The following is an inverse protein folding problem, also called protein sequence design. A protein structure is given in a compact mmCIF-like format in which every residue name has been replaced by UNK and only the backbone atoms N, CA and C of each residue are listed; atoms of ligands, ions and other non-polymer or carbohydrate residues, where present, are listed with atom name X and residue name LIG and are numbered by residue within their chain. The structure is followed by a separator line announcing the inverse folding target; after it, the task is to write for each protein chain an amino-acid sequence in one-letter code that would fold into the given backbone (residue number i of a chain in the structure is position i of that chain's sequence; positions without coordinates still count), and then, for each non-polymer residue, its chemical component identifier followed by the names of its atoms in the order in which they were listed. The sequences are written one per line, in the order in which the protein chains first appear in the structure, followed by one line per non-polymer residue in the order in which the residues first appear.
data_IF_487910036535
#
_entry.id   IF_487910036535
#
_cell.length_a   1.000
_cell.length_b   1.000
_cell.length_c   1.000
_cell.angle_alpha   90.00
_cell.angle_beta   90.00
_cell.angle_gamma   90.00
#
_symmetry.space_group_name_H-M   'P 1'
#
loop_
_entity.id
_entity.type
_entity.pdbx_description
1 polymer ?
#
# COMPACT_ATOMS: atom_id res chain seq x y z
N UNK A 1 47.06 -22.67 -9.68
CA UNK A 1 48.17 -22.81 -10.83
C UNK A 1 47.57 -22.75 -11.98
N UNK A 2 47.61 -22.20 -13.19
CA UNK A 2 47.24 -21.93 -14.85
C UNK A 2 45.85 -21.15 -14.97
N UNK A 3 45.74 -20.45 -15.24
CA UNK A 3 45.76 -19.30 -16.73
C UNK A 3 45.02 -19.89 -17.86
N UNK A 4 43.85 -18.95 -18.50
CA UNK A 4 43.61 -18.56 -19.32
C UNK A 4 43.99 -19.09 -20.74
N UNK A 5 42.57 -18.96 -21.59
CA UNK A 5 42.99 -17.98 -22.74
C UNK A 5 41.69 -18.14 -23.60
N UNK A 6 41.63 -16.75 -23.94
CA UNK A 6 41.34 -16.13 -25.22
C UNK A 6 40.98 -16.25 -26.67
N UNK A 7 39.28 -16.23 -26.95
CA UNK A 7 39.55 -16.41 -28.33
C UNK A 7 38.28 -15.05 -28.81
N UNK A 8 39.25 -14.05 -29.09
CA UNK A 8 38.65 -12.75 -30.46
C UNK A 8 38.20 -13.66 -31.90
N UNK A 9 36.76 -13.42 -32.27
CA UNK A 9 36.92 -13.79 -33.26
C UNK A 9 35.80 -12.18 -34.20
N UNK A 10 36.86 -11.81 -34.59
CA UNK A 10 35.84 -10.69 -35.62
C UNK A 10 35.47 -11.29 -37.13
N UNK A 11 34.23 -10.66 -37.10
CA UNK A 11 33.82 -10.35 -38.66
C UNK A 11 33.54 -9.70 -39.34
N UNK A 12 34.47 -9.34 -40.55
CA UNK A 12 33.90 -8.15 -40.97
C UNK A 12 32.65 -7.55 -41.24
N UNK A 13 32.13 -6.56 -41.70
CA UNK A 13 30.81 -5.89 -42.13
C UNK A 13 30.72 -6.26 -44.16
N UNK A 14 29.42 -6.44 -44.83
CA UNK A 14 29.53 -5.58 -46.05
C UNK A 14 27.99 -4.98 -45.81
N UNK A 15 28.15 -3.86 -46.30
CA UNK A 15 27.05 -3.24 -46.20
C UNK A 15 25.78 -3.36 -46.77
N UNK A 16 24.50 -3.27 -46.54
CA UNK A 16 23.40 -2.68 -47.56
C UNK A 16 23.07 -1.08 -46.99
N UNK A 17 22.99 -0.25 -48.05
CA UNK A 17 22.60 1.28 -47.14
C UNK A 17 20.63 0.88 -48.15
N UNK A 18 20.35 0.77 -47.43
CA UNK A 18 18.33 1.09 -47.75
C UNK A 18 18.33 2.22 -46.99
N UNK A 19 17.64 2.93 -48.17
CA UNK A 19 17.18 4.20 -47.39
C UNK A 19 16.49 5.00 -46.64
N UNK A 20 16.51 6.31 -46.18
CA UNK A 20 15.79 7.10 -44.50
C UNK A 20 14.51 6.78 -44.79
N UNK A 21 13.89 6.20 -43.68
CA UNK A 21 12.66 6.68 -43.14
C UNK A 21 13.15 7.71 -41.62
N UNK A 22 13.20 8.43 -41.82
CA UNK A 22 13.08 9.41 -40.28
C UNK A 22 12.06 8.80 -39.73
N UNK A 23 11.69 8.33 -38.86
CA UNK A 23 10.95 7.77 -37.63
C UNK A 23 11.08 8.86 -36.29
N UNK A 24 10.16 9.65 -36.44
CA UNK A 24 9.90 10.74 -35.84
C UNK A 24 9.84 10.58 -34.56
N UNK A 25 10.74 10.04 -33.27
CA UNK A 25 10.60 9.53 -31.72
C UNK A 25 9.70 10.85 -31.90
N UNK A 26 8.58 10.95 -31.73
CA UNK A 26 8.04 11.60 -30.86
C UNK A 26 7.98 10.96 -28.94
N UNK A 27 8.93 12.17 -28.70
CA UNK A 27 9.47 12.05 -27.39
C UNK A 27 8.41 12.74 -26.64
N UNK A 28 7.49 12.53 -26.37
CA UNK A 28 6.21 13.51 -25.57
C UNK A 28 7.10 13.14 -24.23
N UNK A 29 7.97 13.89 -23.76
CA UNK A 29 8.24 13.87 -22.14
C UNK A 29 6.65 13.82 -21.32
N UNK A 30 6.43 13.17 -20.69
CA UNK A 30 5.03 13.60 -19.62
C UNK A 30 4.87 14.49 -19.04
N UNK A 31 4.16 15.02 -19.06
CA UNK A 31 3.77 16.43 -18.33
C UNK A 31 3.92 16.46 -17.61
N UNK A 32 5.01 17.64 -16.96
CA UNK A 32 5.48 17.18 -15.69
C UNK A 32 4.22 18.10 -14.35
N UNK A 33 4.23 17.03 -13.76
CA UNK A 33 3.55 17.29 -12.76
C UNK A 33 3.28 18.53 -11.81
N UNK A 34 2.39 18.90 -11.82
CA UNK A 34 1.73 20.13 -10.62
C UNK A 34 2.86 20.08 -9.37
N UNK A 35 2.70 19.01 -8.62
CA UNK A 35 3.22 19.19 -7.41
C UNK A 35 4.57 18.04 -7.05
N UNK A 36 5.48 18.19 -6.62
CA UNK A 36 6.41 17.31 -6.68
C UNK A 36 6.71 16.88 -5.08
N UNK A 37 5.78 15.39 -4.42
CA UNK A 37 6.07 14.87 -3.30
C UNK A 37 7.36 14.39 -3.01
N UNK A 38 7.49 14.38 -1.58
CA UNK A 38 9.25 13.52 -1.29
C UNK A 38 8.36 12.31 -0.76
N UNK A 39 7.20 11.68 -0.42
CA UNK A 39 6.71 10.89 0.30
C UNK A 39 5.45 10.39 -1.13
N UNK A 40 5.58 9.03 -1.21
CA UNK A 40 4.41 8.41 -2.24
C UNK A 40 3.25 8.30 -1.81
N UNK A 41 2.50 9.23 -2.31
CA UNK A 41 0.92 9.09 -1.11
C UNK A 41 -0.05 8.68 -2.37
N UNK A 42 -0.82 7.81 -1.94
CA UNK A 42 -1.67 6.80 -2.41
C UNK A 42 -3.32 7.52 -2.32
N UNK A 43 -3.76 8.50 -3.21
CA UNK A 43 -5.15 8.79 -2.92
C UNK A 43 -5.98 7.67 -3.44
N UNK A 44 -7.24 7.27 -2.93
CA UNK A 44 -8.46 6.09 -3.64
C UNK A 44 -9.61 7.39 -4.52
N UNK A 45 -10.00 5.92 -4.75
CA UNK A 45 -11.17 6.40 -5.92
C UNK A 45 -12.39 6.95 -4.92
N UNK A 46 -13.11 8.00 -5.97
CA UNK A 46 -13.93 9.01 -5.12
C UNK A 46 -13.13 10.04 -4.09
N UNK A 47 -12.31 10.09 -4.20
CA UNK A 47 -11.42 11.76 -3.46
C UNK A 47 -11.04 12.77 -3.76
N UNK A 48 -11.34 12.78 -5.68
CA UNK A 48 -11.03 13.68 -6.29
C UNK A 48 -12.37 13.92 -7.59
N UNK A 49 -13.70 13.28 -6.97
CA UNK A 49 -14.68 13.04 -7.80
C UNK A 49 -15.29 14.27 -8.62
N UNK A 50 -14.93 15.32 -8.21
CA UNK A 50 -15.60 16.85 -7.99
C UNK A 50 -14.84 17.14 -9.13
N UNK A 51 -13.42 16.70 -9.41
CA UNK A 51 -12.51 17.67 -9.95
C UNK A 51 -12.07 17.11 -11.82
N UNK A 52 -12.39 15.85 -11.17
CA UNK A 52 -12.07 14.20 -12.07
C UNK A 52 -13.12 13.56 -12.82
N UNK A 53 -14.18 13.67 -11.90
CA UNK A 53 -15.58 12.99 -12.75
C UNK A 53 -15.44 11.46 -11.93
N UNK A 54 -16.01 10.67 -12.20
CA UNK A 54 -16.53 9.53 -11.83
C UNK A 54 -16.10 8.35 -12.64
N UNK A 55 -15.05 8.50 -13.62
CA UNK A 55 -14.34 7.44 -14.14
C UNK A 55 -12.94 6.97 -13.65
N UNK A 56 -12.97 6.25 -13.42
CA UNK A 56 -11.39 5.82 -12.56
C UNK A 56 -10.47 6.05 -13.08
N UNK A 57 -10.05 6.06 -14.78
CA UNK A 57 -9.20 6.33 -15.72
C UNK A 57 -8.82 7.64 -15.71
N UNK A 58 -9.86 8.60 -14.92
CA UNK A 58 -9.76 10.29 -15.87
C UNK A 58 -9.35 10.55 -14.28
N UNK A 59 -9.77 9.35 -12.91
CA UNK A 59 -9.06 10.47 -11.59
C UNK A 59 -7.41 9.84 -11.36
N UNK A 60 -7.41 8.30 -11.99
CA UNK A 60 -5.95 8.05 -12.07
C UNK A 60 -4.85 9.39 -12.64
N UNK A 61 -5.53 9.54 -13.69
CA UNK A 61 -4.90 11.15 -14.84
C UNK A 61 -4.73 12.28 -14.01
N UNK A 62 -5.64 12.31 -13.02
CA UNK A 62 -6.12 13.72 -12.43
C UNK A 62 -5.01 13.47 -11.28
N UNK A 63 -4.91 12.16 -10.65
CA UNK A 63 -3.56 12.06 -9.22
C UNK A 63 -2.78 12.14 -9.64
N UNK A 64 -2.33 11.99 -11.04
CA UNK A 64 -1.06 11.83 -11.60
C UNK A 64 -0.06 13.37 -12.30
N UNK A 65 -1.29 14.01 -12.83
CA UNK A 65 -1.26 15.11 -12.61
C UNK A 65 -0.69 16.26 -11.76
N UNK A 66 -1.42 15.81 -10.87
CA UNK A 66 -0.93 16.71 -8.71
C UNK A 66 -0.04 15.81 -8.35
N UNK A 67 0.47 15.16 -9.27
CA UNK A 67 2.47 14.40 -8.37
C UNK A 67 1.83 13.47 -7.46
N UNK A 68 0.52 12.74 -7.41
CA UNK A 68 0.32 11.49 -6.74
C UNK A 68 0.85 10.25 -7.26
N UNK A 69 2.02 9.55 -6.85
CA UNK A 69 2.71 8.52 -7.43
C UNK A 69 2.00 7.03 -7.08
N UNK A 70 1.38 6.96 -6.47
CA UNK A 70 0.14 5.44 -6.42
C UNK A 70 -1.23 5.99 -6.57
N UNK A 71 -1.77 4.72 -5.89
CA UNK A 71 -3.18 4.23 -5.53
C UNK A 71 -3.46 3.59 -4.62
N UNK A 72 -4.57 3.71 -3.92
CA UNK A 72 -4.85 2.97 -2.90
C UNK A 72 -6.89 2.49 -3.26
N UNK A 73 -6.92 0.68 -3.24
CA UNK A 73 -8.10 0.81 -3.88
C UNK A 73 -8.32 -0.47 -2.98
N UNK A 74 -8.94 -0.53 -1.45
CA UNK A 74 -9.70 -1.39 -0.62
C UNK A 74 -10.07 -2.40 -1.42
N UNK A 75 -11.49 -2.21 -2.58
CA UNK A 75 -12.39 -2.80 -3.16
C UNK A 75 -12.01 -3.15 -4.75
N UNK A 76 -10.30 -3.28 -5.06
CA UNK A 76 -10.20 -3.68 -6.23
C UNK A 76 -10.53 -4.84 -6.30
N UNK A 77 -10.40 -6.12 -5.00
CA UNK A 77 -10.71 -7.12 -5.79
C UNK A 77 -12.51 -7.70 -6.36
N UNK A 78 -13.22 -7.08 -5.55
CA UNK A 78 -14.79 -6.98 -6.28
C UNK A 78 -15.02 -6.30 -7.41
N UNK A 79 -14.13 -5.54 -8.19
CA UNK A 79 -14.31 -4.29 -9.19
C UNK A 79 -14.15 -6.11 -10.46
N UNK A 80 -15.07 -5.73 -11.53
CA UNK A 80 -14.78 -6.80 -12.76
C UNK A 80 -13.17 -6.65 -13.31
N UNK A 81 -12.83 -8.10 -13.72
CA UNK A 81 -11.68 -8.20 -14.18
C UNK A 81 -10.96 -7.09 -15.46
N UNK A 82 -11.72 -6.62 -16.07
CA UNK A 82 -11.47 -5.79 -17.49
C UNK A 82 -11.37 -4.46 -16.61
N UNK A 83 -11.67 -3.91 -15.61
CA UNK A 83 -11.41 -2.68 -14.97
C UNK A 83 -9.83 -2.92 -14.13
N UNK A 84 -9.69 -3.99 -13.41
CA UNK A 84 -8.69 -4.29 -12.93
C UNK A 84 -7.38 -4.14 -13.88
N UNK A 85 -7.85 -4.90 -14.89
CA UNK A 85 -6.25 -5.20 -15.97
C UNK A 85 -6.69 -3.28 -16.58
N UNK A 86 -7.27 -2.62 -16.94
CA UNK A 86 -7.50 -1.25 -17.34
C UNK A 86 -7.02 -0.54 -16.42
N UNK A 87 -7.04 -0.29 -14.61
CA UNK A 87 -6.17 0.25 -13.85
C UNK A 87 -4.75 -0.01 -13.91
N UNK A 88 -4.74 -0.94 -14.00
CA UNK A 88 -3.00 -1.70 -13.20
C UNK A 88 -2.53 -1.25 -15.23
N UNK A 89 -3.09 -1.26 -16.23
CA UNK A 89 -2.41 -1.00 -17.39
C UNK A 89 -2.06 0.89 -17.21
N UNK A 90 -3.16 1.37 -16.72
CA UNK A 90 -3.03 3.28 -16.45
C UNK A 90 -2.17 3.31 -15.40
N UNK A 91 -1.96 2.90 -14.69
CA UNK A 91 -0.63 3.08 -13.48
C UNK A 91 0.42 2.96 -14.30
N UNK A 92 0.85 1.94 -14.46
CA UNK A 92 1.80 1.54 -15.45
C UNK A 92 2.38 2.91 -16.26
N UNK A 93 1.43 3.02 -17.62
CA UNK A 93 1.58 4.13 -18.39
C UNK A 93 1.97 5.54 -17.60
N UNK A 94 0.82 5.71 -16.49
CA UNK A 94 1.28 6.76 -15.77
C UNK A 94 2.64 6.98 -14.54
N UNK A 95 3.85 6.22 -14.73
CA UNK A 95 3.98 6.12 -14.16
C UNK A 95 3.97 5.74 -11.89
N UNK A 96 2.61 5.68 -12.55
CA UNK A 96 2.37 5.27 -10.27
C UNK A 96 2.45 3.95 -9.90
N UNK A 97 2.11 3.49 -8.71
CA UNK A 97 1.93 1.79 -8.21
C UNK A 97 0.86 2.06 -7.25
N UNK A 98 0.31 0.47 -7.73
CA UNK A 98 -0.82 0.04 -7.01
C UNK A 98 0.05 -0.35 -5.47
N UNK A 99 -1.11 0.53 -4.06
CA UNK A 99 -0.77 0.55 -2.93
C UNK A 99 -1.34 -1.02 -2.51
N UNK A 100 -2.09 -0.92 -1.60
CA UNK A 100 -2.73 -2.03 -0.62
C UNK A 100 -4.37 -2.09 -1.75
N UNK A 101 -4.87 -3.48 -1.74
CA UNK A 101 -6.51 -3.88 -1.91
C UNK A 101 -6.42 -4.91 -0.64
N UNK A 102 -7.57 -4.96 -0.12
CA UNK A 102 -8.21 -6.00 0.94
C UNK A 102 -8.13 -7.22 0.34
N UNK A 103 -7.82 -8.19 1.27
CA UNK A 103 -8.26 -9.88 0.72
C UNK A 103 -9.24 -9.87 1.03
N UNK A 104 -10.31 -10.58 0.33
CA UNK A 104 -11.56 -10.83 0.70
C UNK A 104 -11.94 -12.03 1.31
N UNK A 105 -11.89 -12.03 2.52
CA UNK A 105 -12.58 -13.32 3.47
C UNK A 105 -13.55 -13.11 4.14
N UNK A 106 -14.72 -11.60 3.50
CA UNK A 106 -16.04 -11.77 4.04
C UNK A 106 -16.25 -10.64 4.70
N UNK A 107 -15.50 -9.63 4.93
CA UNK A 107 -15.09 -8.73 5.79
C UNK A 107 -13.98 -8.52 6.73
N UNK A 108 -13.91 -6.87 7.48
CA UNK A 108 -12.55 -7.07 8.46
C UNK A 108 -13.31 -7.87 9.57
N UNK A 109 -14.36 -7.90 10.03
CA UNK A 109 -14.70 -8.77 11.57
C UNK A 109 -15.25 -10.15 11.67
N UNK A 110 -15.79 -11.04 9.90
CA UNK A 110 -15.83 -12.19 9.87
C UNK A 110 -15.17 -13.08 9.80
N UNK A 111 -15.21 -14.06 9.69
CA UNK A 111 -14.39 -15.68 9.21
C UNK A 111 -13.15 -15.10 10.15
N UNK A 112 -13.60 -14.97 11.73
CA UNK A 112 -12.20 -14.41 11.97
C UNK A 112 -11.56 -15.53 12.21
N UNK A 113 -10.25 -15.16 12.68
CA UNK A 113 -9.08 -16.20 11.63
C UNK A 113 -8.27 -16.51 13.82
N UNK A 114 -8.54 -15.94 14.81
CA UNK A 114 -8.59 -16.11 15.96
C UNK A 114 -9.48 -17.08 16.55
N UNK A 115 -10.52 -17.81 16.01
CA UNK A 115 -11.40 -19.13 16.29
C UNK A 115 -10.49 -20.20 15.97
N UNK A 116 -9.74 -20.00 15.33
CA UNK A 116 -8.87 -21.61 14.98
C UNK A 116 -9.58 -22.18 14.07
N UNK A 117 -10.82 -22.10 13.35
CA UNK A 117 -11.84 -22.83 12.70
C UNK A 117 -11.01 -23.15 11.23
N UNK A 118 -10.90 -24.12 11.29
CA UNK A 118 -10.64 -24.24 9.79
C UNK A 118 -11.42 -23.70 8.62
N UNK A 119 -12.44 -23.70 8.65
CA UNK A 119 -13.36 -23.21 7.80
C UNK A 119 -13.42 -21.88 7.10
N UNK A 120 -12.99 -21.15 8.27
CA UNK A 120 -12.47 -20.07 8.56
C UNK A 120 -10.90 -19.62 7.49
N UNK A 121 -10.01 -20.31 7.95
CA UNK A 121 -8.73 -20.51 7.37
C UNK A 121 -8.63 -20.81 5.83
N UNK A 122 -9.90 -21.74 5.41
CA UNK A 122 -9.79 -22.39 4.27
C UNK A 122 -10.31 -20.93 3.36
N UNK A 123 -11.58 -20.18 3.77
CA UNK A 123 -11.98 -19.02 3.12
C UNK A 123 -10.64 -17.81 2.78
N UNK A 124 -10.21 -17.40 4.07
CA UNK A 124 -8.70 -16.56 4.28
C UNK A 124 -7.94 -17.28 2.91
N UNK A 125 -7.30 -18.57 2.62
CA UNK A 125 -6.47 -19.08 1.86
C UNK A 125 -6.96 -19.05 0.52
N UNK A 126 -7.96 -19.43 0.67
CA UNK A 126 -8.97 -18.89 -0.93
C UNK A 126 -8.51 -17.35 -1.21
N UNK A 127 -9.12 -16.34 -0.21
CA UNK A 127 -8.90 -15.05 -0.79
C UNK A 127 -7.50 -14.55 -1.23
N UNK A 128 -6.78 -14.99 -0.46
CA UNK A 128 -5.03 -15.34 -0.80
C UNK A 128 -4.99 -15.55 -2.15
N UNK A 129 -4.82 -16.86 -2.41
CA UNK A 129 -5.62 -17.25 -4.29
C UNK A 129 -6.02 -16.19 -5.24
N UNK A 130 -6.77 -15.75 -4.33
CA UNK A 130 -7.55 -14.45 -5.37
C UNK A 130 -7.32 -13.31 -5.45
N UNK A 131 -6.85 -13.06 -4.41
CA UNK A 131 -5.99 -11.62 -4.38
C UNK A 131 -4.29 -12.17 -5.29
N UNK A 132 -3.91 -12.92 -5.30
CA UNK A 132 -2.77 -13.33 -6.50
C UNK A 132 -2.88 -13.02 -7.82
N UNK A 133 -3.87 -13.87 -8.28
CA UNK A 133 -4.50 -13.04 -9.58
C UNK A 133 -5.21 -11.62 -9.63
N UNK A 134 -5.73 -10.74 -8.71
CA UNK A 134 -6.17 -9.68 -8.85
C UNK A 134 -4.66 -8.63 -8.49
N UNK A 135 -3.54 -8.95 -7.68
CA UNK A 135 -2.18 -8.70 -7.94
C UNK A 135 -1.24 -8.59 -9.40
N UNK A 136 -1.69 -9.90 -9.96
CA UNK A 136 -1.19 -9.59 -11.38
C UNK A 136 -1.57 -8.76 -12.40
N UNK A 137 -3.13 -8.61 -12.10
CA UNK A 137 -3.74 -7.50 -13.33
C UNK A 137 -3.94 -6.12 -13.10
N UNK A 138 -3.54 -5.83 -11.51
CA UNK A 138 -3.13 -4.30 -11.83
C UNK A 138 -2.01 -4.16 -10.54
N UNK A 139 -0.58 -4.98 -11.00
CA UNK A 139 0.82 -4.79 -10.68
C UNK A 139 0.83 -4.46 -9.09
N UNK A 140 -0.18 -5.03 -8.35
CA UNK A 140 0.04 -4.57 -6.86
C UNK A 140 1.48 -5.51 -6.23
N UNK A 141 1.98 -5.05 -4.83
CA UNK A 141 2.38 -6.05 -4.40
C UNK A 141 2.20 -6.23 -2.80
N UNK A 142 1.31 -5.27 -2.12
CA UNK A 142 0.33 -5.39 -0.99
C UNK A 142 -1.02 -5.52 -1.17
N UNK A 143 -1.09 -6.38 -0.28
CA UNK A 143 -2.83 -6.28 0.36
C UNK A 143 -2.79 -6.33 2.14
N UNK A 144 -4.10 -5.65 2.00
CA UNK A 144 -4.44 -5.47 3.93
C UNK A 144 -5.06 -6.72 3.91
N UNK A 145 -4.92 -6.91 5.32
CA UNK A 145 -5.12 -8.37 6.02
C UNK A 145 -5.88 -7.87 7.12
N UNK A 146 -6.58 -8.21 8.00
CA UNK A 146 -7.34 -7.84 9.03
C UNK A 146 -7.86 -9.33 9.63
N UNK A 147 -7.09 -9.89 10.50
CA UNK A 147 -7.91 -10.85 11.37
C UNK A 147 -9.07 -11.29 11.41
N UNK A 148 -9.71 -10.36 12.04
CA UNK A 148 -11.25 -10.39 12.04
C UNK A 148 -11.38 -10.36 13.94
N UNK A 149 -12.32 -10.64 14.30
CA UNK A 149 -12.87 -10.69 15.81
C UNK A 149 -12.41 -11.77 16.57
N UNK A 150 -11.98 -11.03 17.61
CA UNK A 150 -11.81 -11.91 18.70
C UNK A 150 -12.93 -12.98 19.02
N UNK A 151 -12.07 -14.26 19.84
CA UNK A 151 -13.20 -15.78 20.29
C UNK A 151 -13.43 -14.95 21.77
N UNK A 152 -14.46 -14.66 22.21
CA UNK A 152 -14.61 -14.37 23.54
C UNK A 152 -14.09 -15.92 24.19
N UNK A 153 -14.41 -17.19 24.08
CA UNK A 153 -14.40 -18.00 24.89
C UNK A 153 -12.93 -18.70 25.01
N UNK A 154 -11.82 -18.27 23.96
CA UNK A 154 -10.84 -19.31 24.00
C UNK A 154 -10.16 -17.57 24.94
N UNK A 155 -8.32 -17.82 25.55
CA UNK A 155 -7.63 -17.66 25.70
C UNK A 155 -6.90 -16.80 25.07
N UNK A 156 -6.50 -15.49 25.01
CA UNK A 156 -5.71 -14.69 24.21
C UNK A 156 -4.70 -15.25 23.45
N UNK A 157 -3.92 -15.67 24.06
CA UNK A 157 -2.09 -16.68 23.56
C UNK A 157 -2.86 -17.64 22.57
N UNK A 158 -3.64 -18.30 22.63
CA UNK A 158 -4.18 -19.42 21.73
C UNK A 158 -5.26 -18.91 20.18
N UNK A 159 -5.62 -17.36 20.49
CA UNK A 159 -6.11 -16.66 19.69
C UNK A 159 -5.12 -16.80 18.77
N UNK A 160 -4.22 -16.03 19.88
CA UNK A 160 -2.65 -15.53 18.50
C UNK A 160 -1.64 -16.45 18.00
N UNK A 161 -2.24 -17.75 18.27
CA UNK A 161 -1.51 -19.28 17.97
C UNK A 161 -2.38 -18.93 16.47
N UNK A 162 -3.34 -19.08 16.29
CA UNK A 162 -4.60 -19.50 15.45
C UNK A 162 -4.16 -18.45 14.57
N UNK A 163 -3.81 -16.88 14.80
CA UNK A 163 -3.97 -16.25 13.74
C UNK A 163 -2.70 -16.30 13.58
N UNK A 164 -1.11 -16.65 13.82
CA UNK A 164 0.32 -17.01 13.35
C UNK A 164 -0.03 -18.30 12.38
N UNK A 165 -0.11 -18.96 12.61
CA UNK A 165 -0.70 -20.13 12.25
C UNK A 165 -1.31 -20.21 10.87
N UNK A 166 -2.48 -19.44 10.42
CA UNK A 166 -3.47 -19.07 9.21
C UNK A 166 -2.48 -18.33 8.79
N UNK A 167 -1.63 -17.12 9.47
CA UNK A 167 -1.00 -15.75 8.28
C UNK A 167 0.14 -16.88 7.03
N UNK A 168 0.97 -18.09 8.49
CA UNK A 168 1.74 -18.66 7.62
C UNK A 168 1.27 -19.04 6.88
N UNK A 169 -0.14 -19.66 6.59
CA UNK A 169 -0.26 -20.61 5.38
C UNK A 169 -0.56 -19.64 4.22
N UNK A 170 -1.07 -18.59 4.67
CA UNK A 170 -1.42 -17.54 3.73
C UNK A 170 0.06 -16.88 2.79
N UNK A 171 0.86 -16.87 3.74
CA UNK A 171 2.56 -16.21 3.58
C UNK A 171 3.21 -17.18 2.49
N UNK A 172 3.02 -18.62 2.60
CA UNK A 172 3.36 -19.40 1.79
C UNK A 172 2.48 -19.08 0.37
N UNK A 173 1.37 -18.96 0.24
CA UNK A 173 0.67 -18.68 -1.31
C UNK A 173 0.86 -17.41 -1.53
N UNK A 174 1.77 -16.69 -1.27
CA UNK A 174 1.72 -15.13 -1.88
C UNK A 174 3.27 -15.16 -1.68
N UNK A 175 4.41 -15.45 -1.23
CA UNK A 175 6.03 -15.11 -0.65
C UNK A 175 6.54 -15.50 -2.61
N UNK A 176 6.19 -16.82 -3.45
CA UNK A 176 6.34 -17.20 -4.65
C UNK A 176 6.09 -16.37 -5.60
N UNK A 177 5.03 -15.61 -5.31
CA UNK A 177 4.61 -14.34 -6.38
C UNK A 177 5.46 -13.04 -5.75
N UNK A 178 6.06 -12.32 -4.73
CA UNK A 178 6.84 -11.34 -4.16
C UNK A 178 5.84 -10.52 -4.02
N UNK A 179 4.33 -11.15 -3.50
CA UNK A 179 3.45 -10.71 -2.36
C UNK A 179 3.35 -10.41 -0.79
N UNK A 180 3.23 -9.29 -0.51
CA UNK A 180 2.95 -9.17 1.10
C UNK A 180 1.94 -8.79 1.33
N UNK A 181 1.30 -9.26 1.77
CA UNK A 181 0.32 -9.00 3.04
C UNK A 181 0.59 -8.15 4.12
N UNK A 182 0.28 -6.89 4.43
CA UNK A 182 0.05 -6.01 5.69
C UNK A 182 -1.21 -5.92 6.59
N UNK A 183 -0.77 -6.34 7.71
CA UNK A 183 -1.57 -6.64 8.46
C UNK A 183 -2.21 -5.28 9.37
N UNK A 184 -3.20 -4.96 9.68
CA UNK A 184 -3.68 -3.70 10.48
C UNK A 184 -4.25 -3.71 11.15
N UNK A 185 -3.95 -3.19 11.94
CA UNK A 185 -4.50 -3.12 13.71
C UNK A 185 -5.27 -2.14 13.55
N UNK A 186 -7.01 -2.16 14.23
CA UNK A 186 -7.76 -1.14 13.41
C UNK A 186 -8.43 -1.11 15.32
N UNK A 187 -8.95 0.05 14.96
CA UNK A 187 -9.34 1.31 16.40
C UNK A 187 -11.52 1.22 15.88
N UNK A 188 -11.89 0.31 14.89
CA UNK A 188 -12.79 0.66 14.51
C UNK A 188 -14.23 -0.04 15.44
N UNK A 189 -13.72 -1.24 15.71
CA UNK A 189 -14.52 -2.03 17.18
C UNK A 189 -13.59 -2.61 17.76
N UNK A 190 -14.15 -2.72 19.10
CA UNK A 190 -13.51 -3.10 20.32
C UNK A 190 -13.45 -5.10 20.18
N UNK A 191 -14.95 -5.17 19.64
CA UNK A 191 -14.47 -6.54 19.16
C UNK A 191 -13.26 -7.22 18.34
N UNK A 192 -12.63 -6.05 17.55
CA UNK A 192 -11.23 -6.75 16.36
C UNK A 192 -10.36 -7.53 17.53
N UNK A 193 -9.46 -8.19 17.35
CA UNK A 193 -8.84 -9.12 17.95
C UNK A 193 -7.19 -8.41 17.57
N UNK A 194 -7.02 -7.70 16.36
CA UNK A 194 -6.15 -6.89 15.96
C UNK A 194 -5.83 -5.23 16.25
N UNK A 195 -5.21 -4.76 17.56
CA UNK A 195 -5.78 -3.12 17.63
C UNK A 195 -4.47 -2.87 18.31
N UNK A 196 -3.29 -3.44 18.28
CA UNK A 196 -1.88 -2.85 18.59
C UNK A 196 -0.97 -2.73 17.74
N UNK A 197 -0.25 -1.45 17.71
CA UNK A 197 1.07 -1.97 16.65
C UNK A 197 2.07 -3.13 17.21
N UNK A 198 2.36 -3.20 18.85
CA UNK A 198 3.44 -4.50 19.58
C UNK A 198 2.39 -5.23 19.07
N UNK A 199 1.63 -5.90 19.43
CA UNK A 199 0.50 -6.92 19.00
C UNK A 199 0.49 -7.20 17.90
N UNK A 200 0.86 -6.22 16.81
CA UNK A 200 0.73 -6.76 15.29
C UNK A 200 2.51 -7.29 15.05
N UNK A 201 3.44 -6.48 15.65
CA UNK A 201 4.54 -6.21 15.69
C UNK A 201 5.07 -7.96 16.16
N UNK A 202 4.70 -8.74 17.45
CA UNK A 202 5.07 -9.87 17.69
C UNK A 202 4.48 -11.06 16.93
N UNK A 203 3.11 -10.56 16.04
CA UNK A 203 2.77 -11.67 15.07
C UNK A 203 3.10 -11.19 13.81
N UNK A 204 3.81 -10.81 13.60
CA UNK A 204 4.66 -10.25 12.30
C UNK A 204 6.31 -11.13 12.63
N UNK A 205 6.55 -10.78 13.45
CA UNK A 205 7.80 -11.78 14.13
C UNK A 205 7.66 -13.21 14.20
N UNK A 206 6.18 -13.67 14.54
CA UNK A 206 6.58 -14.92 14.74
C UNK A 206 5.60 -15.43 13.67
N UNK A 207 5.22 -15.40 13.11
CA UNK A 207 5.41 -15.56 11.41
C UNK A 207 6.56 -15.86 10.92
N UNK A 208 7.36 -14.87 11.14
CA UNK A 208 8.88 -14.73 10.42
C UNK A 208 8.67 -14.99 8.58
N UNK A 209 8.20 -14.13 8.28
CA UNK A 209 8.01 -14.43 6.79
C UNK A 209 8.09 -12.75 6.07
N UNK A 210 8.71 -12.47 4.75
CA UNK A 210 8.97 -11.20 3.84
C UNK A 210 7.33 -11.10 3.64
N UNK A 211 6.81 -11.99 3.14
CA UNK A 211 5.31 -11.46 2.75
C UNK A 211 4.46 -11.78 3.72
N UNK A 212 4.53 -11.24 5.29
CA UNK A 212 3.75 -10.83 6.09
C UNK A 212 4.56 -9.32 6.85
N UNK A 213 3.81 -8.41 7.07
CA UNK A 213 4.88 -6.77 7.38
C UNK A 213 3.14 -6.51 8.16
N UNK A 214 3.48 -4.94 9.26
CA UNK A 214 2.26 -4.15 9.26
C UNK A 214 2.40 -3.19 8.55
N UNK A 215 1.30 -2.75 8.04
CA UNK A 215 0.37 -1.72 8.14
C UNK A 215 -0.09 -0.99 8.86
N UNK A 216 0.59 0.18 9.30
CA UNK A 216 0.78 1.39 9.92
C UNK A 216 0.17 2.66 9.40
N UNK A 217 -1.29 2.09 10.35
CA UNK A 217 -2.18 3.56 9.96
C UNK A 217 -2.19 3.97 11.20
N UNK A 218 -1.61 5.77 10.68
CA UNK A 218 -1.26 6.24 11.66
C UNK A 218 -2.19 7.18 12.33
N UNK A 219 -3.70 7.00 11.94
CA UNK A 219 -5.22 7.19 12.49
C UNK A 219 -5.31 6.46 13.59
N UNK A 220 -5.73 5.05 13.35
CA UNK A 220 -5.90 3.84 14.32
C UNK A 220 -4.65 3.81 15.27
N UNK A 221 -3.69 3.98 14.83
CA UNK A 221 -2.25 3.86 16.00
C UNK A 221 -2.56 5.28 17.00
N UNK A 222 -3.02 6.28 16.14
CA UNK A 222 -3.06 7.65 17.22
C UNK A 222 -4.18 7.04 18.00
N UNK A 223 -5.85 6.56 18.04
CA UNK A 223 -6.17 6.46 18.21
C UNK A 223 -6.12 5.72 19.42
N UNK A 224 -5.69 4.65 19.24
CA UNK A 224 -5.64 3.54 20.25
C UNK A 224 -4.41 3.52 20.90
N UNK A 225 -2.93 4.18 20.63
CA UNK A 225 -1.62 3.82 21.40
C UNK A 225 -1.58 5.20 21.70
N UNK A 226 -1.41 6.55 20.63
CA UNK A 226 -1.16 7.41 20.95
C UNK A 226 0.75 7.35 20.56
N UNK A 227 1.51 8.45 20.95
CA UNK A 227 2.97 8.11 20.93
C UNK A 227 3.94 7.67 19.70
N UNK A 228 3.10 8.13 18.60
CA UNK A 228 3.29 7.58 17.07
C UNK A 228 4.49 7.31 16.96
N UNK A 229 5.81 8.29 16.80
CA UNK A 229 7.02 8.74 16.23
C UNK A 229 7.81 7.21 16.88
N UNK A 230 7.73 7.06 18.00
CA UNK A 230 8.07 5.71 18.87
C UNK A 230 7.85 4.30 18.73
N UNK A 231 6.63 4.30 18.76
CA UNK A 231 6.02 3.25 17.52
C UNK A 231 6.54 2.53 16.43
N UNK A 232 6.66 3.92 16.08
CA UNK A 232 6.95 4.03 14.64
C UNK A 232 8.75 3.19 14.61
N UNK A 233 9.23 3.92 15.64
CA UNK A 233 10.62 3.27 15.97
C UNK A 233 10.71 1.69 16.41
N UNK A 234 9.89 1.33 17.11
CA UNK A 234 9.98 0.20 17.57
C UNK A 234 9.56 -0.95 16.72
N UNK A 235 8.51 -0.60 15.58
CA UNK A 235 7.88 -1.53 15.15
C UNK A 235 8.81 -1.70 13.32
N UNK A 236 9.60 -0.52 13.14
CA UNK A 236 10.42 -0.08 12.13
C UNK A 236 10.45 -1.65 11.00
N UNK A 237 11.09 -2.70 11.58
CA UNK A 237 11.71 -3.82 10.82
C UNK A 237 10.32 -4.30 10.31
N UNK A 238 9.59 -4.40 11.05
CA UNK A 238 7.75 -5.03 10.30
C UNK A 238 7.14 -4.10 9.98
N UNK A 239 7.34 -2.74 9.75
CA UNK A 239 6.26 -1.79 8.44
C UNK A 239 6.58 -2.26 7.61
N UNK A 240 5.43 -2.61 6.53
CA UNK A 240 5.41 -2.69 4.99
C UNK A 240 4.63 -1.92 4.60
N UNK A 241 3.83 -1.42 5.00
CA UNK A 241 2.78 0.08 4.20
C UNK A 241 2.76 0.96 5.90
N UNK A 242 2.42 2.29 5.15
CA UNK A 242 1.61 3.02 5.86
C UNK A 242 0.49 4.04 5.27
N UNK A 243 -1.09 4.06 6.19
CA UNK A 243 -2.01 4.80 5.91
C UNK A 243 -1.91 5.92 6.42
N UNK A 244 -2.69 6.72 6.47
CA UNK A 244 -2.61 8.53 6.69
C UNK A 244 -4.13 8.94 6.86
N UNK A 245 -4.64 9.56 8.08
CA UNK A 245 -5.84 9.91 8.50
C UNK A 245 -5.28 10.82 9.52
N UNK A 246 -6.02 12.02 9.69
CA UNK A 246 -6.28 13.49 10.92
C UNK A 246 -6.88 12.82 11.84
N UNK A 247 -6.76 12.59 13.46
CA UNK A 247 -7.14 12.59 14.71
C UNK A 247 -7.95 13.62 15.23
N UNK A 248 -9.39 13.54 15.30
CA UNK A 248 -10.39 12.55 15.36
C UNK A 248 -11.29 12.56 14.30
N UNK A 249 -11.06 13.52 13.25
CA UNK A 249 -12.42 13.63 12.35
C UNK A 249 -11.70 12.01 11.15
N UNK A 250 -10.67 11.66 10.93
CA UNK A 250 -10.27 10.55 9.90
C UNK A 250 -10.50 11.86 8.39
N UNK A 251 -9.94 12.75 8.12
CA UNK A 251 -9.60 13.56 7.12
C UNK A 251 -7.90 13.41 6.99
N UNK A 252 -8.11 14.87 5.59
CA UNK A 252 -6.54 15.04 5.60
C UNK A 252 -5.70 15.61 6.37
N UNK A 253 -4.49 15.69 6.19
CA UNK A 253 -3.23 16.24 7.16
C UNK A 253 -3.90 18.13 7.24
N UNK A 254 -3.13 18.33 8.74
CA UNK A 254 -3.32 19.51 9.09
C UNK A 254 -4.84 19.76 9.62
N UNK A 255 -5.89 18.72 9.64
CA UNK A 255 -7.09 19.04 9.95
C UNK A 255 -7.62 18.63 11.56
N UNK A 256 -6.31 18.35 12.10
CA UNK A 256 -7.08 17.71 13.27
C UNK A 256 -5.52 17.66 14.08
N UNK A 257 -5.22 16.74 15.25
CA UNK A 257 -4.48 17.03 16.30
C UNK A 257 -2.84 16.48 16.10
N UNK A 258 -2.68 15.54 14.91
CA UNK A 258 -1.40 14.82 14.43
C UNK A 258 -0.46 15.53 13.72
N UNK A 259 0.96 15.80 14.63
CA UNK A 259 1.70 17.15 13.65
C UNK A 259 2.39 16.00 12.27
N UNK A 260 1.76 16.12 11.27
CA UNK A 260 2.08 15.41 10.10
C UNK A 260 3.34 15.54 9.51
N UNK A 261 3.71 16.90 9.60
CA UNK A 261 5.00 17.47 8.89
C UNK A 261 6.30 16.68 9.75
N UNK A 262 6.27 16.70 11.18
CA UNK A 262 6.95 15.90 11.99
C UNK A 262 7.05 14.22 11.89
N UNK A 263 5.84 14.06 11.85
CA UNK A 263 5.83 12.54 11.41
C UNK A 263 6.57 11.52 9.99
N UNK A 264 6.45 12.47 9.20
CA UNK A 264 6.39 12.77 7.52
C UNK A 264 8.00 12.36 7.68
N UNK A 265 8.56 13.95 7.95
CA UNK A 265 10.00 14.01 8.46
C UNK A 265 10.93 13.09 8.69
N UNK A 266 10.09 12.47 10.03
CA UNK A 266 10.51 11.55 10.59
C UNK A 266 10.40 10.13 10.23
N UNK A 267 9.67 9.51 9.56
CA UNK A 267 9.88 8.74 8.81
C UNK A 267 10.66 8.46 7.26
N UNK A 268 10.32 9.95 6.73
CA UNK A 268 11.31 10.20 5.48
C UNK A 268 12.79 9.65 5.93
N UNK A 269 13.34 10.16 6.80
CA UNK A 269 14.68 10.48 7.52
C UNK A 269 15.11 8.89 7.68
N UNK A 270 14.51 7.87 8.08
CA UNK A 270 14.51 6.82 8.38
C UNK A 270 14.38 6.00 7.23
N UNK A 271 13.90 6.08 6.16
CA UNK A 271 13.49 5.31 4.91
C UNK A 271 14.76 5.55 4.34
N UNK A 272 15.30 6.86 4.28
CA UNK A 272 16.71 7.22 3.77
C UNK A 272 17.94 6.59 4.34
N UNK A 273 17.73 6.41 5.74
CA UNK A 273 19.11 6.24 6.83
C UNK A 273 18.87 4.40 5.81
N UNK A 274 17.71 4.03 5.87
CA UNK A 274 17.85 2.47 5.73
C UNK A 274 17.87 2.38 4.20
N UNK A 275 17.95 2.68 3.32
CA UNK A 275 17.47 2.84 1.91
C UNK A 275 16.26 1.61 1.41
N UNK A 276 15.49 2.33 1.99
CA UNK A 276 13.57 2.00 2.14
C UNK A 276 12.88 2.97 1.23
N UNK A 277 11.75 2.01 0.61
CA UNK A 277 10.79 3.26 0.31
C UNK A 277 9.68 2.80 0.91
N UNK A 278 8.31 3.35 1.03
CA UNK A 278 6.74 3.32 1.52
C UNK A 278 5.58 4.00 0.76
N UNK A 279 4.84 3.34 0.76
CA UNK A 279 3.68 4.34 0.38
C UNK A 279 2.49 4.19 1.41
N UNK A 280 2.04 5.05 1.44
CA UNK A 280 1.51 5.89 2.14
C UNK A 280 0.19 6.22 1.46
N UNK A 281 -1.18 5.36 2.02
CA UNK A 281 -2.33 5.42 1.76
C UNK A 281 -2.83 5.89 2.25
N UNK A 282 -4.20 7.13 1.31
CA UNK A 282 -4.76 8.27 2.14
C UNK A 282 -5.98 7.88 2.33
N UNK A 283 -6.63 6.82 3.89
CA UNK A 283 -7.55 6.60 3.94
C UNK A 283 -8.05 7.13 4.82
N UNK A 284 -8.74 8.71 4.36
CA UNK A 284 -9.49 9.42 5.16
C UNK A 284 -10.66 10.09 3.96
N UNK A 285 -11.43 10.35 4.70
CA UNK A 285 -12.44 11.84 3.44
C UNK A 285 -11.84 12.66 3.34
N UNK A 286 -12.31 13.88 2.67
CA UNK A 286 -12.41 15.55 2.75
C UNK A 286 -12.74 15.73 3.60
N UNK A 287 -12.18 16.95 4.38
CA UNK A 287 -13.09 17.69 5.49
C UNK A 287 -14.09 18.71 5.09
N UNK A 288 -13.84 19.21 3.66
CA UNK A 288 -14.76 20.24 2.56
C UNK A 288 -15.69 19.10 1.44
N UNK A 289 -16.51 19.46 1.32
CA UNK A 289 -17.36 18.81 0.20
C UNK A 289 -16.77 19.78 -1.18
N UNK A 290 -17.18 18.97 -2.20
CA UNK A 290 -16.88 19.44 -3.60
C UNK A 290 -14.93 19.97 -4.09
N UNK A 291 -15.18 20.50 -4.95
CA UNK A 291 -13.90 20.87 -5.74
C UNK A 291 -13.01 21.61 -4.24
N UNK A 292 -13.66 22.53 -3.34
CA UNK A 292 -12.97 23.17 -2.43
C UNK A 292 -12.29 22.27 -1.45
N UNK A 293 -12.84 20.77 -1.23
CA UNK A 293 -12.22 20.12 -0.10
C UNK A 293 -11.14 19.39 -0.69
N UNK A 294 -11.28 19.12 -1.68
CA UNK A 294 -10.10 18.58 -2.73
C UNK A 294 -8.62 19.13 -3.10
N UNK A 295 -8.96 20.64 -3.32
CA UNK A 295 -7.73 21.08 -3.31
C UNK A 295 -7.35 21.69 -1.83
N UNK A 296 -8.05 21.94 -1.14
CA UNK A 296 -7.98 22.20 0.71
C UNK A 296 -7.26 20.80 1.05
N UNK A 297 -7.40 19.44 0.25
CA UNK A 297 -6.47 18.21 0.81
C UNK A 297 -5.35 18.45 0.20
N UNK A 298 -5.02 18.79 -1.35
CA UNK A 298 -3.81 18.78 -2.16
C UNK A 298 -3.24 19.52 -1.35
N UNK A 299 -3.50 20.65 -0.69
CA UNK A 299 -2.91 21.76 -0.43
C UNK A 299 -2.37 21.75 1.00
N UNK A 300 -3.12 20.65 1.64
CA UNK A 300 -2.64 20.22 3.15
C UNK A 300 -1.64 19.04 3.14
N UNK A 301 -1.59 18.12 1.94
CA UNK A 301 -0.24 17.33 1.57
C UNK A 301 0.94 18.29 1.42
N UNK A 302 0.65 19.24 0.53
CA UNK A 302 1.97 19.92 0.37
C UNK A 302 2.03 20.43 1.63
N UNK A 303 1.79 21.26 2.66
CA UNK A 303 2.07 21.76 3.80
C UNK A 303 2.58 21.00 4.49
N UNK A 304 2.39 19.58 4.80
CA UNK A 304 2.63 18.69 5.27
C UNK A 304 3.91 17.93 4.68
N UNK A 305 4.27 17.93 3.51
CA UNK A 305 5.20 16.96 2.93
C UNK A 305 6.38 18.39 3.05
N UNK A 306 6.38 19.64 3.10
CA UNK A 306 7.07 20.94 3.29
C UNK A 306 8.33 20.88 3.83
N UNK A 307 8.75 19.63 4.69
CA UNK A 307 9.92 19.20 5.94
C UNK A 307 11.06 19.51 5.22
N UNK A 308 12.10 20.16 5.93
CA UNK A 308 13.42 20.04 5.47
C UNK A 308 14.39 18.78 6.23
N UNK A 309 15.24 18.47 5.92
CA UNK A 309 15.80 17.48 5.79
C UNK A 309 17.17 18.06 6.61
#
# INVERSE_FOLDING_TARGET
MFRRDFVKSALTATGATLAGGTAAAFNTAAPKAKNNFKLAYAPHFGMFSNSAGKDPIDQLKFMADNGFMALEDNGMMGKPVELQTKIGETLAKLGMTMGVFVVDKGGNSQNTLAAGKQAHVDIFLDGCKRAVETAKRCNAKWMTVVPGDFERNLPIGIQTGHVIDALRRGADILAPHGLTMVLEPLSDSPNLFLQTSDQTYEICRAVNSPACKILFDIYHMQKTEGHIIPHIDWCWSEIGYFQIGDNPGRKEPTTGEINYKNVFKHIYTKMKANNQNFIFGMEHGNSKPGKEGEEALIKAYIESDSFTI
#
